data_IF_471966121841
#
_entry.id   IF_471966121841
#
_cell.length_a   1.000
_cell.length_b   1.000
_cell.length_c   1.000
_cell.angle_alpha   90.00
_cell.angle_beta   90.00
_cell.angle_gamma   90.00
#
_symmetry.space_group_name_H-M   'P 1'
#
loop_
_entity.id
_entity.type
_entity.pdbx_description
1 polymer ?
#
# COMPACT_ATOMS: atom_id res chain seq x y z
N UNK A 1 -20.15 4.15 28.97
CA UNK A 1 -21.47 4.61 29.67
C UNK A 1 -21.33 5.15 27.59
N UNK A 2 -20.94 6.39 27.43
CA UNK A 2 -20.86 7.07 26.40
C UNK A 2 -21.74 5.72 25.32
N UNK A 3 -20.78 5.03 24.63
CA UNK A 3 -21.11 3.55 23.98
C UNK A 3 -21.91 2.81 24.18
N UNK A 4 -22.60 2.41 25.45
CA UNK A 4 -23.69 1.70 25.68
C UNK A 4 -25.00 2.53 25.49
N UNK A 5 -25.14 4.21 25.73
CA UNK A 5 -25.85 4.40 25.52
C UNK A 5 -26.21 5.18 24.01
N UNK A 6 -25.29 5.26 23.47
CA UNK A 6 -25.17 5.00 21.62
C UNK A 6 -26.01 4.01 21.59
N UNK A 7 -25.44 2.48 21.70
CA UNK A 7 -25.91 1.92 20.86
C UNK A 7 -27.57 1.22 21.17
N UNK A 8 -28.18 1.80 22.50
CA UNK A 8 -29.40 1.63 22.95
C UNK A 8 -30.12 2.19 21.97
N UNK A 9 -29.91 3.94 21.32
CA UNK A 9 -30.90 4.03 20.60
C UNK A 9 -31.30 3.87 19.76
N UNK A 10 -31.15 2.65 19.26
CA UNK A 10 -31.84 1.69 17.71
C UNK A 10 -32.56 1.08 17.90
N UNK A 11 -33.75 1.12 19.69
CA UNK A 11 -35.18 0.87 20.00
C UNK A 11 -35.79 1.62 20.42
N UNK A 12 -37.14 1.45 19.85
CA UNK A 12 -38.17 2.84 19.47
C UNK A 12 -39.34 2.65 20.92
N UNK A 13 -38.74 1.84 21.94
CA UNK A 13 -39.61 1.45 22.95
C UNK A 13 -39.23 2.54 24.02
N UNK A 14 -37.81 3.15 24.28
CA UNK A 14 -37.05 3.91 25.57
C UNK A 14 -36.18 5.22 24.83
N UNK A 15 -37.55 5.42 24.12
CA UNK A 15 -36.81 7.04 23.96
C UNK A 15 -37.00 8.44 24.60
N UNK A 16 -38.14 8.38 25.41
CA UNK A 16 -37.80 9.21 26.21
C UNK A 16 -37.23 9.28 27.29
N UNK A 17 -36.87 8.10 28.49
CA UNK A 17 -36.25 8.09 29.17
C UNK A 17 -34.37 7.88 28.84
N UNK A 18 -33.96 7.52 28.12
CA UNK A 18 -32.96 7.54 27.32
C UNK A 18 -32.78 8.91 26.99
N UNK A 19 -33.35 9.69 26.11
CA UNK A 19 -33.35 11.31 25.79
C UNK A 19 -32.68 11.76 27.33
N UNK A 20 -33.89 11.86 28.40
CA UNK A 20 -33.09 12.57 29.90
C UNK A 20 -31.89 12.06 29.98
N UNK A 21 -31.78 10.87 30.24
CA UNK A 21 -30.36 10.09 31.20
C UNK A 21 -29.30 10.94 30.07
N UNK A 22 -29.23 11.11 29.10
CA UNK A 22 -28.38 11.68 27.63
C UNK A 22 -28.44 13.08 27.77
N UNK A 23 -29.03 13.80 28.02
CA UNK A 23 -29.10 15.27 27.96
C UNK A 23 -28.49 15.13 29.60
N UNK A 24 -28.83 14.39 30.46
CA UNK A 24 -28.39 14.90 31.67
C UNK A 24 -26.76 14.82 31.89
N UNK A 25 -26.22 13.68 31.36
CA UNK A 25 -25.05 13.16 30.86
C UNK A 25 -24.09 14.32 30.20
N UNK A 26 -24.78 14.59 28.84
CA UNK A 26 -23.89 15.79 28.20
C UNK A 26 -23.86 17.13 29.61
N UNK A 27 -24.68 17.85 29.74
CA UNK A 27 -24.61 18.30 31.04
C UNK A 27 -23.58 18.21 32.44
N UNK A 28 -23.60 17.28 32.69
CA UNK A 28 -22.57 16.75 33.57
C UNK A 28 -21.13 16.98 33.05
N UNK A 29 -20.99 16.23 31.51
CA UNK A 29 -19.65 16.59 30.78
C UNK A 29 -19.49 17.92 30.88
N UNK A 30 -20.19 18.53 30.45
CA UNK A 30 -19.88 20.36 30.04
C UNK A 30 -19.95 20.70 31.40
N UNK A 31 -20.35 20.75 32.43
CA UNK A 31 -20.05 21.18 33.89
C UNK A 31 -18.46 20.96 34.40
N UNK A 32 -18.07 19.49 34.04
CA UNK A 32 -16.75 19.19 34.28
C UNK A 32 -15.69 19.90 32.99
N UNK A 33 -15.68 20.10 32.61
CA UNK A 33 -15.10 21.08 31.19
C UNK A 33 -15.00 22.23 31.45
N UNK A 34 -16.15 22.97 32.54
CA UNK A 34 -15.83 24.39 32.46
C UNK A 34 -15.15 24.50 34.07
N UNK A 35 -14.76 23.87 34.82
CA UNK A 35 -13.84 23.63 35.69
C UNK A 35 -12.21 24.23 35.05
N UNK A 36 -12.29 24.55 34.03
CA UNK A 36 -10.86 25.00 33.54
C UNK A 36 -9.82 25.41 34.53
N UNK A 37 -8.48 24.94 34.22
CA UNK A 37 -7.25 25.01 34.56
C UNK A 37 -7.44 25.25 36.15
N UNK A 38 -8.42 24.28 36.69
CA UNK A 38 -8.28 22.95 38.15
C UNK A 38 -7.31 22.03 38.08
N UNK A 39 -6.14 22.30 39.14
CA UNK A 39 -5.03 21.51 39.36
C UNK A 39 -5.48 19.93 39.66
N UNK A 40 -7.17 19.83 40.41
CA UNK A 40 -7.21 18.84 40.83
C UNK A 40 -7.97 17.23 39.72
N UNK A 41 -8.89 18.26 38.87
CA UNK A 41 -9.66 17.51 37.80
C UNK A 41 -8.96 17.58 36.64
N UNK A 42 -7.66 18.12 36.19
CA UNK A 42 -7.34 17.84 34.90
C UNK A 42 -7.45 16.95 34.30
N UNK A 43 -7.10 15.75 34.57
CA UNK A 43 -7.23 14.65 33.90
C UNK A 43 -8.99 14.36 33.49
N UNK A 44 -9.89 14.47 34.75
CA UNK A 44 -10.90 14.21 34.95
C UNK A 44 -11.67 14.95 33.85
N UNK A 45 -11.39 16.40 33.45
CA UNK A 45 -11.82 17.21 32.34
C UNK A 45 -10.89 16.92 31.23
N UNK A 46 -10.03 16.74 30.94
CA UNK A 46 -9.13 15.93 29.46
C UNK A 46 -10.34 14.40 28.87
N UNK A 47 -10.88 13.95 30.33
CA UNK A 47 -11.94 12.56 29.69
C UNK A 47 -13.16 13.09 29.23
N UNK A 48 -13.15 14.37 29.83
CA UNK A 48 -15.09 15.22 29.74
C UNK A 48 -14.88 15.67 28.25
N UNK A 49 -13.74 16.17 27.89
CA UNK A 49 -13.37 16.85 26.42
C UNK A 49 -13.34 15.76 25.74
N UNK A 50 -12.99 14.69 25.82
CA UNK A 50 -12.57 13.32 25.08
C UNK A 50 -14.43 12.73 24.67
N UNK A 51 -14.83 13.00 25.76
CA UNK A 51 -16.53 11.95 25.91
C UNK A 51 -17.14 12.65 25.22
N UNK A 52 -17.00 14.34 25.10
CA UNK A 52 -17.82 15.51 24.39
C UNK A 52 -17.42 15.36 22.54
N UNK A 53 -16.33 15.29 22.30
CA UNK A 53 -15.50 15.13 20.87
C UNK A 53 -16.25 13.84 20.68
N UNK A 54 -16.40 12.64 21.46
CA UNK A 54 -17.05 11.24 21.10
C UNK A 54 -18.35 11.40 20.83
N UNK A 55 -19.05 12.37 21.48
CA UNK A 55 -21.12 12.30 21.52
C UNK A 55 -20.46 13.65 20.23
N UNK A 56 -20.42 14.95 20.17
CA UNK A 56 -19.78 15.37 18.77
C UNK A 56 -20.35 14.85 17.22
N UNK A 57 -19.20 13.93 17.59
CA UNK A 57 -18.88 13.09 16.30
C UNK A 57 -19.84 12.31 15.64
N UNK A 58 -20.84 11.67 16.98
CA UNK A 58 -21.89 10.57 16.67
C UNK A 58 -23.00 11.57 16.46
N UNK A 59 -23.24 12.79 16.85
CA UNK A 59 -24.63 13.61 16.97
C UNK A 59 -23.97 15.08 16.70
N UNK A 60 -23.84 14.95 15.43
CA UNK A 60 -22.92 16.55 15.06
C UNK A 60 -24.10 17.31 15.28
N UNK A 61 -23.54 18.83 15.76
CA UNK A 61 -24.33 20.26 16.10
C UNK A 61 -24.99 19.97 17.39
N UNK A 62 -24.97 19.32 18.64
CA UNK A 62 -25.52 18.80 18.96
C UNK A 62 -25.01 19.74 20.19
N UNK A 63 -23.28 20.33 20.52
CA UNK A 63 -22.84 21.62 21.14
C UNK A 63 -23.03 22.70 20.50
N UNK A 64 -23.82 22.92 19.11
CA UNK A 64 -23.64 24.03 18.59
C UNK A 64 -23.53 25.39 19.52
N UNK A 65 -24.65 25.21 20.46
CA UNK A 65 -24.84 26.33 21.26
C UNK A 65 -23.69 26.65 22.43
N UNK A 66 -23.23 25.73 22.54
CA UNK A 66 -21.81 25.72 23.45
C UNK A 66 -20.62 26.48 22.86
N UNK A 67 -21.07 26.69 21.32
CA UNK A 67 -19.07 27.42 20.59
C UNK A 67 -18.70 28.40 21.10
N UNK A 68 -19.31 29.56 21.39
CA UNK A 68 -18.41 30.95 22.32
C UNK A 68 -18.00 30.17 23.73
N UNK A 69 -19.09 29.58 24.58
CA UNK A 69 -18.40 29.14 25.81
C UNK A 69 -17.28 28.36 25.66
N UNK A 70 -16.94 27.10 24.59
CA UNK A 70 -16.11 26.17 24.62
C UNK A 70 -14.43 27.19 23.73
N UNK A 71 -14.92 28.17 22.90
CA UNK A 71 -14.42 28.93 22.71
C UNK A 71 -13.23 29.42 23.65
N UNK A 72 -13.89 30.61 24.54
CA UNK A 72 -14.02 30.93 25.66
C UNK A 72 -13.38 29.99 26.64
N UNK A 73 -13.38 29.06 26.99
CA UNK A 73 -12.49 27.86 28.03
C UNK A 73 -11.30 27.38 27.14
N UNK A 74 -11.48 27.31 25.82
CA UNK A 74 -9.91 26.75 25.04
C UNK A 74 -9.24 28.25 25.16
N UNK A 75 -9.27 29.25 25.25
CA UNK A 75 -8.52 30.33 25.46
C UNK A 75 -7.87 30.59 26.68
N UNK A 76 -8.71 30.20 28.00
CA UNK A 76 -7.62 30.02 29.33
C UNK A 76 -7.61 28.50 29.72
N UNK A 77 -7.76 27.91 28.91
CA UNK A 77 -7.26 26.17 29.40
C UNK A 77 -5.37 26.28 29.15
N UNK A 78 -5.02 26.42 30.03
CA UNK A 78 -3.33 25.83 30.14
C UNK A 78 -2.39 24.84 30.42
N UNK A 79 -3.61 23.79 31.19
CA UNK A 79 -2.68 22.04 31.28
C UNK A 79 -2.98 21.42 30.12
N UNK A 80 -2.41 19.86 30.76
CA UNK A 80 -2.47 18.77 29.41
C UNK A 80 -3.96 18.80 29.10
N UNK A 81 -4.91 19.04 29.32
CA UNK A 81 -6.13 19.10 28.29
C UNK A 81 -6.24 20.13 27.69
N UNK A 82 -5.84 21.03 27.33
CA UNK A 82 -5.61 21.92 26.43
C UNK A 82 -6.06 21.29 24.89
N UNK A 83 -5.08 20.78 24.51
CA UNK A 83 -5.25 20.07 23.26
C UNK A 83 -6.78 19.41 22.82
N UNK A 84 -7.25 19.00 23.85
CA UNK A 84 -8.54 17.90 23.49
C UNK A 84 -9.37 19.53 23.76
N UNK A 85 -9.32 20.47 24.13
CA UNK A 85 -10.83 21.52 24.15
C UNK A 85 -10.62 22.04 22.94
N UNK A 86 -8.97 22.17 22.50
CA UNK A 86 -8.85 22.26 20.87
C UNK A 86 -9.52 21.63 19.83
N UNK A 87 -9.42 20.20 19.98
CA UNK A 87 -9.57 19.30 19.46
C UNK A 87 -11.72 19.43 19.44
N UNK A 88 -12.20 19.42 20.68
CA UNK A 88 -13.74 19.89 20.91
C UNK A 88 -14.18 20.89 19.82
N UNK A 89 -13.63 21.87 20.21
CA UNK A 89 -13.84 23.36 19.59
C UNK A 89 -13.78 23.11 18.21
N UNK A 90 -12.43 22.78 17.65
CA UNK A 90 -12.27 22.21 15.91
C UNK A 90 -13.67 21.93 15.31
N UNK A 91 -14.00 20.49 16.04
CA UNK A 91 -14.93 19.67 15.39
C UNK A 91 -16.53 20.38 16.19
N UNK A 92 -16.86 20.75 16.60
CA UNK A 92 -18.10 21.78 17.00
C UNK A 92 -18.00 23.11 16.08
N UNK A 93 -17.51 23.41 15.85
CA UNK A 93 -17.08 24.74 15.09
C UNK A 93 -17.61 23.99 13.64
N UNK A 94 -16.54 22.89 12.95
CA UNK A 94 -17.19 22.38 12.00
C UNK A 94 -18.24 21.77 11.88
N UNK A 95 -18.56 20.92 12.56
CA UNK A 95 -20.23 20.74 12.15
C UNK A 95 -21.39 21.66 12.49
N UNK A 96 -20.84 22.74 13.13
CA UNK A 96 -21.76 23.85 12.96
C UNK A 96 -21.90 25.03 11.43
N UNK A 97 -20.82 24.70 11.10
CA UNK A 97 -20.38 25.33 9.46
C UNK A 97 -21.14 24.35 8.58
N UNK A 98 -21.18 23.06 8.83
CA UNK A 98 -22.00 21.91 7.54
C UNK A 98 -23.16 22.79 7.03
N UNK A 99 -23.38 22.26 5.85
CA UNK A 99 -25.09 22.62 5.27
C UNK A 99 -25.65 21.55 6.07
N UNK A 100 -27.10 22.61 6.28
CA UNK A 100 -28.71 22.48 6.79
C UNK A 100 -29.29 20.49 6.45
N UNK A 101 -28.90 19.69 5.41
CA UNK A 101 -29.34 18.67 4.57
C UNK A 101 -29.35 17.10 6.11
N UNK A 102 -28.93 17.66 7.41
CA UNK A 102 -28.79 16.74 8.26
C UNK A 102 -29.93 16.37 8.81
N UNK A 103 -31.17 17.36 8.76
CA UNK A 103 -32.44 17.56 9.68
C UNK A 103 -33.08 16.33 9.80
N UNK A 104 -32.74 15.32 9.04
CA UNK A 104 -33.62 14.09 9.08
C UNK A 104 -33.83 12.77 10.20
N UNK A 105 -33.31 13.27 11.31
CA UNK A 105 -33.25 12.68 12.16
C UNK A 105 -33.64 13.34 13.71
N UNK A 106 -33.63 14.37 14.03
CA UNK A 106 -32.44 14.96 15.05
C UNK A 106 -33.23 16.04 15.93
N UNK A 107 -34.30 16.46 15.04
CA UNK A 107 -34.82 17.54 15.50
C UNK A 107 -35.93 17.40 16.99
N UNK A 108 -35.23 15.84 17.85
CA UNK A 108 -36.47 15.54 19.13
C UNK A 108 -35.44 15.46 19.94
N UNK A 109 -34.32 16.26 19.83
CA UNK A 109 -33.29 16.37 21.23
C UNK A 109 -33.59 18.03 21.52
N UNK A 110 -33.53 18.16 23.05
CA UNK A 110 -33.48 19.10 23.51
C UNK A 110 -32.59 19.96 23.11
N UNK A 111 -32.59 21.65 22.57
CA UNK A 111 -31.60 22.01 22.50
C UNK A 111 -30.76 22.68 23.84
N UNK A 112 -29.74 22.10 24.12
CA UNK A 112 -28.65 22.03 25.52
C UNK A 112 -28.57 23.61 25.68
N UNK A 113 -29.52 24.33 26.26
CA UNK A 113 -29.40 25.70 26.60
C UNK A 113 -28.43 25.62 28.50
N UNK A 114 -27.07 26.00 27.78
CA UNK A 114 -26.25 26.90 29.13
C UNK A 114 -27.11 27.63 30.21
N UNK A 115 -27.45 27.06 31.18
CA UNK A 115 -27.91 27.78 32.47
C UNK A 115 -26.42 28.30 32.54
N UNK A 116 -26.19 29.50 32.03
CA UNK A 116 -25.15 30.34 33.01
C UNK A 116 -25.62 31.65 33.21
N UNK A 117 -25.15 31.92 34.21
CA UNK A 117 -26.04 33.86 34.85
C UNK A 117 -24.48 34.40 34.65
N UNK A 118 -23.46 33.95 33.83
CA UNK A 118 -22.15 34.84 33.37
C UNK A 118 -22.51 35.35 31.95
N UNK A 119 -23.18 34.95 30.72
CA UNK A 119 -23.76 35.83 29.64
C UNK A 119 -25.08 35.70 29.29
N UNK A 120 -25.68 36.50 29.11
CA UNK A 120 -26.85 36.05 28.20
C UNK A 120 -26.28 36.21 26.82
N UNK A 121 -26.25 34.99 26.48
CA UNK A 121 -25.67 34.23 24.84
C UNK A 121 -26.84 34.78 24.29
N UNK A 122 -27.56 35.99 23.56
CA UNK A 122 -28.14 35.86 22.93
C UNK A 122 -27.89 34.97 21.64
N UNK A 123 -28.76 34.26 20.93
CA UNK A 123 -29.31 33.39 19.99
C UNK A 123 -28.62 34.19 18.73
N UNK A 124 -27.64 34.41 18.63
CA UNK A 124 -26.77 35.26 17.45
C UNK A 124 -26.51 34.24 17.10
N UNK A 125 -26.07 34.09 15.51
CA UNK A 125 -26.36 32.67 14.62
C UNK A 125 -24.67 33.16 14.39
N UNK A 126 -23.57 32.42 14.30
CA UNK A 126 -21.93 32.11 14.08
C UNK A 126 -22.16 33.26 13.19
N UNK A 127 -21.23 34.14 13.07
CA UNK A 127 -20.80 35.14 11.79
C UNK A 127 -19.77 34.40 11.54
N UNK A 128 -19.72 34.88 9.76
CA UNK A 128 -18.02 34.09 9.59
C UNK A 128 -16.87 35.44 10.10
N UNK A 129 -16.58 36.23 10.69
CA UNK A 129 -16.14 36.76 11.85
C UNK A 129 -16.06 35.76 12.72
N UNK A 130 -16.99 35.51 13.34
CA UNK A 130 -16.56 34.76 14.75
C UNK A 130 -15.74 33.42 14.11
N UNK A 131 -15.78 32.55 13.25
CA UNK A 131 -15.64 31.35 12.72
C UNK A 131 -14.04 31.52 12.31
N UNK A 132 -13.91 32.49 11.23
CA UNK A 132 -12.48 32.98 11.19
C UNK A 132 -11.47 33.44 12.13
N UNK A 133 -11.93 33.99 12.77
CA UNK A 133 -11.62 34.07 14.49
C UNK A 133 -11.00 33.03 15.31
N UNK A 134 -12.06 32.08 14.99
CA UNK A 134 -11.84 30.70 16.12
C UNK A 134 -11.04 29.78 14.79
N UNK A 135 -10.77 30.01 13.22
CA UNK A 135 -9.97 29.07 12.79
C UNK A 135 -8.56 29.75 13.17
N UNK A 136 -8.51 31.18 13.26
CA UNK A 136 -7.05 31.49 13.52
C UNK A 136 -6.41 31.19 14.63
N UNK A 137 -7.85 31.23 15.59
CA UNK A 137 -7.11 30.42 17.17
C UNK A 137 -6.62 29.48 17.26
N UNK A 138 -7.48 28.56 16.46
CA UNK A 138 -7.08 27.38 16.34
C UNK A 138 -5.80 27.06 15.74
N UNK A 139 -5.36 27.30 14.46
CA UNK A 139 -4.16 27.31 13.70
C UNK A 139 -2.90 28.35 14.74
N UNK A 140 -2.95 29.06 15.33
CA UNK A 140 -1.67 29.96 15.85
C UNK A 140 -1.49 28.69 17.35
N UNK A 141 -2.62 28.27 17.71
CA UNK A 141 -2.10 26.98 18.74
C UNK A 141 -1.77 25.74 18.77
N UNK A 142 -1.64 25.25 17.09
CA UNK A 142 -1.20 24.19 16.84
C UNK A 142 0.59 23.68 17.58
N UNK A 143 1.45 24.63 17.91
CA UNK A 143 2.26 24.33 18.45
C UNK A 143 2.15 23.87 20.09
N UNK A 144 1.41 24.18 20.27
CA UNK A 144 0.86 23.80 21.31
C UNK A 144 0.53 21.95 21.96
N UNK A 145 -0.01 21.26 20.51
CA UNK A 145 -0.44 20.29 20.20
C UNK A 145 0.66 19.08 19.82
N UNK A 146 0.03 17.98 19.83
CA UNK A 146 1.00 16.87 19.68
C UNK A 146 0.96 16.79 18.44
N UNK A 147 1.66 16.29 17.26
CA UNK A 147 2.01 16.05 15.99
C UNK A 147 0.08 15.49 15.68
N UNK A 148 -0.44 14.45 16.31
CA UNK A 148 -1.31 13.61 16.26
C UNK A 148 -2.68 14.78 16.11
N UNK A 149 -2.72 15.64 16.94
CA UNK A 149 -3.92 16.55 17.42
C UNK A 149 -3.53 18.10 16.25
N UNK A 150 -2.72 18.26 16.07
CA UNK A 150 -2.47 19.40 15.26
C UNK A 150 -2.64 18.23 14.05
N UNK A 151 -2.61 17.34 13.59
CA UNK A 151 -2.87 16.70 12.14
C UNK A 151 -4.72 16.82 12.06
N UNK A 152 -5.19 16.05 13.50
CA UNK A 152 -6.79 16.35 13.13
C UNK A 152 -7.24 17.45 12.72
N UNK A 153 -7.00 18.69 14.11
CA UNK A 153 -7.12 19.95 14.22
C UNK A 153 -7.22 20.55 12.48
N UNK A 154 -6.29 20.09 11.98
CA UNK A 154 -5.82 21.12 10.36
C UNK A 154 -6.67 20.13 9.57
N UNK A 155 -6.85 19.37 9.51
CA UNK A 155 -7.97 18.35 9.08
C UNK A 155 -9.36 18.90 8.73
N UNK A 156 -9.78 19.14 10.20
CA UNK A 156 -11.01 20.02 10.33
C UNK A 156 -11.53 20.75 9.94
N UNK A 157 -10.14 21.71 10.06
CA UNK A 157 -10.07 23.39 9.16
C UNK A 157 -10.19 23.39 8.16
N UNK A 158 -9.61 22.24 7.29
CA UNK A 158 -9.10 21.97 5.69
C UNK A 158 -11.12 21.40 5.37
N UNK A 159 -11.72 20.87 6.23
CA UNK A 159 -12.88 20.74 5.76
C UNK A 159 -13.72 21.57 6.08
N UNK A 160 -13.80 22.40 6.75
CA UNK A 160 -14.66 23.87 7.09
C UNK A 160 -14.75 24.92 5.48
N UNK A 161 -13.56 24.95 5.01
CA UNK A 161 -13.10 25.77 4.39
C UNK A 161 -13.46 25.13 2.87
N UNK A 162 -13.10 23.38 2.75
CA UNK A 162 -13.68 23.38 1.53
C UNK A 162 -15.58 22.94 1.52
N UNK A 163 -15.74 22.66 2.24
CA UNK A 163 -17.41 22.88 2.82
C UNK A 163 -18.31 24.56 2.34
N UNK A 164 -17.39 25.69 2.09
CA UNK A 164 -18.10 26.87 2.50
C UNK A 164 -16.89 27.90 1.60
N UNK A 165 -17.63 28.38 0.63
CA UNK A 165 -16.80 29.34 -0.64
C UNK A 165 -16.60 30.35 0.21
N UNK A 166 -16.87 31.42 1.02
CA UNK A 166 -15.97 32.03 1.63
C UNK A 166 -15.54 32.35 2.59
N UNK A 167 -15.03 30.69 3.34
CA UNK A 167 -14.32 30.55 4.27
C UNK A 167 -13.09 30.20 3.11
N UNK A 168 -12.95 29.63 1.99
CA UNK A 168 -12.12 29.31 1.32
C UNK A 168 -11.10 30.11 0.57
N UNK A 169 -12.12 31.47 0.57
CA UNK A 169 -11.26 32.82 0.39
C UNK A 169 -10.02 33.02 1.82
N UNK A 170 -10.19 32.54 2.89
CA UNK A 170 -9.21 32.64 3.68
C UNK A 170 -8.16 31.09 3.45
N UNK A 171 -7.75 30.43 2.64
CA UNK A 171 -6.86 29.53 2.96
C UNK A 171 -5.03 30.09 2.91
N UNK A 172 -5.33 31.30 2.52
CA UNK A 172 -4.03 31.73 2.64
C UNK A 172 -3.41 31.34 3.87
N UNK A 173 -4.06 31.84 5.51
CA UNK A 173 -3.92 31.41 6.43
C UNK A 173 -2.90 30.01 7.08
N UNK A 174 -3.08 29.10 5.93
CA UNK A 174 -3.02 27.87 5.89
C UNK A 174 -1.08 27.51 5.50
N UNK A 175 -1.00 28.80 4.95
CA UNK A 175 0.92 29.28 3.89
C UNK A 175 1.77 28.93 5.13
N UNK A 176 1.49 29.14 6.64
CA UNK A 176 2.62 28.88 7.72
C UNK A 176 2.61 27.64 7.70
N UNK A 177 1.75 26.88 8.11
CA UNK A 177 1.56 24.95 8.18
C UNK A 177 2.22 24.44 6.92
N UNK A 178 1.77 24.98 5.84
CA UNK A 178 2.92 24.43 4.40
C UNK A 178 4.07 24.78 4.54
N UNK A 179 4.43 25.92 5.14
CA UNK A 179 6.12 25.95 5.12
C UNK A 179 6.78 25.29 6.39
N UNK A 180 6.05 25.28 7.23
CA UNK A 180 6.53 24.51 8.61
C UNK A 180 6.44 22.97 8.64
N UNK A 181 5.79 22.57 7.84
CA UNK A 181 5.60 20.81 7.51
C UNK A 181 6.29 20.35 6.30
N UNK A 182 6.65 21.57 5.18
CA UNK A 182 6.95 20.89 3.82
C UNK A 182 8.82 20.17 4.24
N UNK A 183 9.71 20.60 5.25
CA UNK A 183 11.13 19.90 5.49
C UNK A 183 10.85 18.79 6.80
N UNK A 184 9.76 18.57 6.99
CA UNK A 184 9.06 17.35 8.37
C UNK A 184 9.67 16.04 7.64
N UNK A 185 10.53 15.17 8.39
CA UNK A 185 10.54 13.48 8.17
C UNK A 185 9.20 13.17 8.42
N UNK A 186 8.36 13.72 9.41
CA UNK A 186 7.20 12.89 10.15
C UNK A 186 5.89 12.76 9.12
N UNK A 187 5.08 11.31 8.76
CA UNK A 187 4.51 11.14 7.98
C UNK A 187 3.34 12.05 7.98
N UNK A 188 2.66 11.81 9.18
CA UNK A 188 1.70 12.52 9.73
C UNK A 188 1.31 14.11 9.29
N UNK A 189 2.87 14.98 9.36
CA UNK A 189 2.52 16.20 9.26
C UNK A 189 3.04 16.28 7.76
N UNK A 190 3.67 15.92 7.12
CA UNK A 190 4.16 15.57 5.74
C UNK A 190 2.80 15.35 5.00
N UNK A 191 1.65 14.45 5.44
CA UNK A 191 1.02 13.63 4.86
C UNK A 191 -0.19 15.51 4.72
N UNK A 192 -0.26 15.77 5.67
CA UNK A 192 -1.29 17.64 5.93
C UNK A 192 -0.91 18.00 4.45
N UNK A 193 1.19 18.32 4.18
CA UNK A 193 0.88 19.07 2.84
C UNK A 193 0.56 18.60 1.57
N UNK A 194 0.57 16.83 1.72
CA UNK A 194 -0.19 16.54 0.39
C UNK A 194 -1.82 16.05 0.38
N UNK A 195 -2.19 16.63 1.75
CA UNK A 195 -3.99 16.81 1.89
C UNK A 195 -3.98 18.18 0.95
N UNK A 196 -3.08 19.42 1.75
CA UNK A 196 -3.44 20.85 1.24
C UNK A 196 -3.09 20.96 -0.24
N UNK A 197 -2.03 20.16 -0.82
CA UNK A 197 -1.77 20.29 -2.50
C UNK A 197 -3.51 19.66 -3.25
N UNK A 198 -4.21 18.80 -2.67
CA UNK A 198 -4.59 18.15 -3.16
C UNK A 198 -5.89 19.25 -3.04
N UNK A 199 -6.37 19.87 -1.68
CA UNK A 199 -7.91 20.46 -1.48
C UNK A 199 -7.88 21.60 -2.55
N UNK A 200 -6.60 22.20 -1.84
CA UNK A 200 -6.09 24.34 -2.55
C UNK A 200 -5.58 24.21 -3.48
N UNK A 201 -4.43 23.39 -3.86
CA UNK A 201 -3.78 23.21 -4.90
C UNK A 201 -3.03 24.67 -5.37
N UNK A 202 -3.63 25.32 -6.96
CA UNK A 202 -3.01 26.73 -7.11
C UNK A 202 -3.57 27.60 -6.08
N UNK A 203 -4.47 27.69 -5.41
CA UNK A 203 -4.83 28.49 -4.48
C UNK A 203 -4.04 28.65 -3.30
N UNK A 204 -2.69 27.66 -2.66
CA UNK A 204 -2.07 27.62 -1.65
C UNK A 204 -0.58 27.41 -2.07
N UNK A 205 -0.54 26.69 -3.07
CA UNK A 205 1.18 26.17 -3.64
C UNK A 205 1.25 27.15 -4.63
N UNK A 206 2.61 27.51 -4.67
CA UNK A 206 3.38 28.05 -6.04
C UNK A 206 3.77 27.04 -6.24
N UNK A 207 4.66 27.21 -8.09
CA UNK A 207 5.25 26.07 -8.62
C UNK A 207 6.47 25.89 -7.93
N UNK A 208 7.02 26.75 -7.07
CA UNK A 208 8.12 26.50 -6.31
C UNK A 208 8.01 25.44 -4.75
N UNK A 209 7.04 25.52 -4.70
CA UNK A 209 6.29 24.59 -3.56
C UNK A 209 5.78 23.06 -3.84
N UNK A 210 5.59 23.44 -4.48
CA UNK A 210 5.45 21.76 -5.37
C UNK A 210 6.74 21.15 -5.90
N UNK A 211 7.54 22.03 -6.36
CA UNK A 211 8.72 21.42 -6.92
C UNK A 211 9.63 20.98 -5.68
N UNK A 212 9.68 21.81 -3.91
CA UNK A 212 10.62 21.67 -3.15
C UNK A 212 9.76 20.53 -2.41
N UNK A 213 7.81 20.29 -2.12
CA UNK A 213 7.40 18.97 -1.91
C UNK A 213 7.78 17.80 -2.27
N UNK A 214 8.13 17.47 -4.05
CA UNK A 214 8.32 16.70 -4.63
C UNK A 214 9.86 16.16 -4.41
N UNK A 215 10.48 17.59 -4.38
CA UNK A 215 12.09 17.20 -4.21
C UNK A 215 12.35 16.32 -2.53
N UNK A 216 11.44 16.95 -1.06
CA UNK A 216 11.69 16.33 -0.46
C UNK A 216 10.70 15.12 -0.14
N UNK A 217 9.92 14.98 -0.75
CA UNK A 217 9.25 13.52 -1.13
C UNK A 217 10.17 12.45 -1.32
N UNK A 218 10.56 12.73 -2.74
CA UNK A 218 11.90 11.90 -3.16
C UNK A 218 13.14 12.00 -2.08
N UNK A 219 13.78 12.45 -1.45
CA UNK A 219 14.39 12.42 -0.11
C UNK A 219 13.87 11.74 0.64
N UNK A 220 12.78 11.65 1.40
CA UNK A 220 12.39 10.93 2.41
C UNK A 220 12.12 9.78 1.62
N UNK A 221 11.66 9.48 0.35
CA UNK A 221 11.80 7.61 -0.17
C UNK A 221 12.81 7.06 -0.56
N UNK A 222 13.65 7.96 -0.26
CA UNK A 222 15.47 7.42 -0.34
C UNK A 222 16.33 7.58 1.48
N UNK A 223 15.13 8.07 2.21
CA UNK A 223 16.49 8.04 3.57
C UNK A 223 16.26 6.98 4.11
N UNK A 224 17.37 6.52 4.69
CA UNK A 224 18.27 5.05 4.90
C UNK A 224 17.37 4.70 6.30
N UNK A 225 16.86 5.55 7.42
CA UNK A 225 16.71 5.13 8.50
C UNK A 225 15.12 5.14 8.38
N UNK A 226 14.52 5.39 7.27
CA UNK A 226 12.86 4.96 7.21
C UNK A 226 12.56 3.33 7.10
N UNK A 227 11.96 3.43 7.89
CA UNK A 227 10.87 1.86 7.55
C UNK A 227 10.52 1.70 5.69
N UNK A 228 10.26 0.57 5.11
CA UNK A 228 10.39 0.38 3.95
C UNK A 228 8.65 1.07 3.92
N UNK A 229 7.85 0.67 4.69
CA UNK A 229 6.43 0.58 4.37
C UNK A 229 6.17 2.60 4.15
N UNK A 230 6.86 3.36 4.93
CA UNK A 230 6.80 4.82 4.16
C UNK A 230 7.54 4.64 3.28
N UNK A 231 9.15 4.60 3.09
CA UNK A 231 9.49 4.80 1.95
C UNK A 231 8.44 4.77 0.83
N UNK A 232 7.82 3.28 0.95
CA UNK A 232 6.49 3.02 -0.26
C UNK A 232 5.87 4.12 -0.72
N UNK A 233 5.18 4.38 0.78
CA UNK A 233 4.27 5.62 0.85
C UNK A 233 4.55 7.05 0.22
N UNK A 234 5.71 7.31 0.29
CA UNK A 234 6.70 8.18 -0.02
C UNK A 234 6.27 8.10 -1.75
N UNK A 235 7.04 7.06 -2.36
CA UNK A 235 6.86 6.86 -3.89
C UNK A 235 5.99 7.22 -4.34
N UNK A 236 4.89 6.39 -3.34
CA UNK A 236 2.87 6.72 -3.80
C UNK A 236 2.85 8.02 -4.23
N UNK A 237 3.24 8.72 -3.20
CA UNK A 237 2.61 10.51 -3.26
C UNK A 237 3.58 10.74 -4.79
N UNK A 238 4.97 10.44 -4.37
CA UNK A 238 5.91 10.87 -5.49
C UNK A 238 5.52 10.42 -6.87
N UNK A 239 4.48 9.70 -7.18
CA UNK A 239 3.64 8.68 -8.39
C UNK A 239 3.12 10.13 -8.82
N UNK A 240 1.93 10.34 -7.97
CA UNK A 240 0.95 11.35 -8.53
C UNK A 240 1.85 12.74 -9.38
N UNK A 241 2.81 13.12 -8.69
CA UNK A 241 3.34 14.53 -9.40
C UNK A 241 3.51 14.19 -10.68
N UNK A 242 4.11 13.07 -11.43
CA UNK A 242 4.70 12.53 -12.09
C UNK A 242 3.45 12.41 -13.45
N UNK A 243 2.69 11.84 -13.16
CA UNK A 243 1.81 11.83 -13.97
C UNK A 243 1.06 13.16 -15.12
N UNK A 244 1.46 14.51 -14.55
CA UNK A 244 1.57 15.42 -14.31
C UNK A 244 2.66 16.37 -15.20
N UNK A 245 3.89 16.27 -15.10
CA UNK A 245 5.12 17.24 -14.96
C UNK A 245 6.00 16.03 -15.75
N UNK A 246 7.04 17.06 -16.11
CA UNK A 246 8.41 16.65 -16.73
C UNK A 246 9.26 16.30 -16.11
N UNK A 247 9.72 15.29 -15.43
CA UNK A 247 11.02 14.90 -14.27
C UNK A 247 11.79 15.59 -14.83
N UNK A 248 12.71 16.09 -14.09
CA UNK A 248 13.93 16.36 -13.88
C UNK A 248 14.93 15.77 -14.08
N UNK A 249 16.13 15.73 -14.84
CA UNK A 249 17.43 14.72 -14.32
C UNK A 249 17.52 14.50 -12.72
N UNK A 250 17.25 15.44 -12.25
CA UNK A 250 18.22 15.37 -10.51
C UNK A 250 16.90 14.63 -9.64
N UNK A 251 15.84 14.20 -10.11
CA UNK A 251 14.65 13.23 -9.80
C UNK A 251 14.71 11.95 -10.21
N UNK A 252 15.52 12.19 -11.20
CA UNK A 252 15.54 10.31 -11.86
C UNK A 252 16.38 9.86 -11.29
N UNK A 253 17.75 10.70 -10.77
CA UNK A 253 18.98 10.19 -10.22
C UNK A 253 18.70 9.19 -8.51
N UNK A 254 17.51 10.02 -7.86
CA UNK A 254 17.03 9.50 -6.65
C UNK A 254 15.96 8.38 -6.83
N UNK A 255 15.85 7.87 -8.14
CA UNK A 255 14.95 6.64 -8.34
C UNK A 255 16.26 5.49 -8.64
N UNK A 256 17.40 5.48 -8.56
CA UNK A 256 17.98 4.66 -8.60
C UNK A 256 17.73 4.05 -7.09
N UNK A 257 19.31 2.42 -6.99
CA UNK A 257 18.74 2.00 -6.29
C UNK A 257 19.86 3.03 -4.79
N UNK A 258 18.93 2.83 -3.48
CA UNK A 258 20.02 2.96 -2.39
C UNK A 258 20.08 1.63 -2.19
N UNK A 259 21.35 1.58 -1.21
CA UNK A 259 21.86 1.13 -0.28
C UNK A 259 20.84 -0.06 0.93
N UNK A 260 19.78 0.95 1.11
CA UNK A 260 18.87 0.46 1.95
C UNK A 260 17.96 0.38 1.71
N UNK A 261 17.12 -0.02 -0.28
CA UNK A 261 16.29 -0.32 -0.68
C UNK A 261 16.11 -1.77 -0.45
N UNK A 262 14.66 -1.95 0.05
CA UNK A 262 14.47 -3.57 0.39
C UNK A 262 14.11 -3.96 -1.30
N UNK A 263 13.44 -5.01 -1.87
CA UNK A 263 12.69 -5.64 -3.18
C UNK A 263 11.65 -4.86 -3.41
N UNK A 264 10.80 -4.57 -2.40
CA UNK A 264 9.60 -3.73 -2.97
C UNK A 264 9.82 -2.19 -3.47
N UNK A 265 10.99 -2.06 -2.24
CA UNK A 265 10.84 -0.31 -2.83
C UNK A 265 11.62 -0.33 -4.24
N UNK A 266 12.80 -1.04 -4.75
CA UNK A 266 13.68 -1.44 -5.36
C UNK A 266 12.85 -1.60 -6.81
N UNK A 267 11.84 -2.50 -6.30
CA UNK A 267 10.45 -2.72 -7.32
C UNK A 267 9.87 -0.87 -8.07
N UNK A 268 9.36 -0.80 -6.99
CA UNK A 268 8.42 0.45 -7.33
C UNK A 268 9.46 1.80 -7.75
N UNK A 269 10.87 1.65 -7.81
CA UNK A 269 11.26 2.78 -8.24
C UNK A 269 11.78 2.51 -9.52
N UNK A 270 11.99 1.44 -9.47
CA UNK A 270 12.34 1.22 -11.08
C UNK A 270 11.60 0.81 -12.00
N UNK A 271 9.59 0.59 -11.62
CA UNK A 271 8.58 0.51 -12.43
C UNK A 271 8.47 2.52 -12.59
N UNK A 272 8.49 3.68 -11.47
CA UNK A 272 8.36 4.79 -11.43
C UNK A 272 9.97 5.46 -12.79
N UNK A 273 11.04 4.58 -12.75
CA UNK A 273 11.77 5.16 -13.82
C UNK A 273 11.82 4.81 -15.30
N UNK A 274 11.02 2.86 -15.17
CA UNK A 274 9.99 2.84 -16.36
C UNK A 274 9.53 3.80 -17.32
N UNK A 275 8.57 4.55 -16.30
CA UNK A 275 6.99 5.48 -16.86
C UNK A 275 8.04 6.23 -17.30
N UNK A 276 8.56 6.88 -16.98
CA UNK A 276 9.50 8.18 -17.13
C UNK A 276 10.72 8.18 -18.18
N UNK A 277 11.20 7.01 -18.34
CA UNK A 277 12.10 7.07 -19.66
C UNK A 277 10.91 6.62 -21.14
N UNK A 278 9.69 6.59 -20.74
CA UNK A 278 8.23 5.70 -21.75
C UNK A 278 8.69 6.98 -22.97
N UNK A 279 9.30 6.55 -24.24
CA UNK A 279 9.80 7.11 -25.82
C UNK A 279 10.95 8.04 -25.66
N UNK A 280 11.94 7.94 -24.42
CA UNK A 280 12.63 9.08 -24.51
C UNK A 280 14.13 7.65 -24.72
N UNK A 281 15.10 8.26 -25.87
CA UNK A 281 16.23 7.62 -26.32
C UNK A 281 16.88 7.56 -25.37
N UNK A 282 18.12 6.29 -25.59
CA UNK A 282 18.58 5.47 -24.15
C UNK A 282 18.19 4.59 -22.94
N UNK A 283 16.80 4.87 -23.34
CA UNK A 283 16.20 4.53 -21.88
C UNK A 283 16.63 3.09 -21.74
N UNK A 284 16.58 2.24 -22.51
CA UNK A 284 16.95 0.91 -22.36
C UNK A 284 18.27 0.16 -21.97
N UNK A 285 19.18 1.34 -21.50
CA UNK A 285 20.45 0.59 -21.64
C UNK A 285 20.18 1.49 -20.14
N UNK A 286 19.56 2.79 -20.00
CA UNK A 286 19.50 2.89 -18.55
C UNK A 286 18.95 2.26 -17.48
N UNK A 287 17.69 1.50 -18.13
CA UNK A 287 17.12 0.61 -17.23
C UNK A 287 17.50 -0.64 -16.99
N UNK A 288 18.11 -1.51 -18.08
CA UNK A 288 18.96 -2.18 -17.72
C UNK A 288 20.18 -1.98 -16.40
N UNK A 289 20.83 -0.73 -17.14
CA UNK A 289 22.27 -0.28 -15.77
C UNK A 289 21.27 -0.56 -14.48
N UNK A 290 20.06 0.33 -14.26
CA UNK A 290 19.47 0.35 -13.03
C UNK A 290 18.64 -0.88 -12.24
N UNK A 291 18.42 -1.92 -12.95
CA UNK A 291 18.10 -3.36 -12.64
C UNK A 291 19.14 -4.14 -12.10
N UNK A 292 20.65 -4.13 -12.17
CA UNK A 292 21.47 -4.54 -12.35
C UNK A 292 21.77 -4.83 -10.97
N UNK A 293 21.57 -3.80 -10.02
CA UNK A 293 21.78 -4.42 -8.78
C UNK A 293 20.95 -5.21 -7.89
N UNK A 294 19.76 -5.22 -8.57
CA UNK A 294 18.30 -6.17 -8.34
C UNK A 294 18.34 -7.40 -8.78
N UNK A 295 19.32 -7.76 -9.74
CA UNK A 295 20.06 -8.89 -10.37
C UNK A 295 21.01 -9.18 -9.34
N UNK A 296 22.01 -8.69 -9.08
CA UNK A 296 22.92 -9.15 -8.18
C UNK A 296 22.63 -9.63 -6.81
N UNK A 297 21.18 -9.34 -6.20
CA UNK A 297 20.68 -9.66 -4.98
C UNK A 297 19.66 -11.21 -5.32
N UNK A 298 20.07 -11.20 -6.71
CA UNK A 298 18.88 -12.35 -6.56
C UNK A 298 19.88 -13.58 -6.99
N UNK A 299 20.81 -14.34 -6.13
CA UNK A 299 21.66 -15.34 -5.53
C UNK A 299 20.77 -16.49 -5.00
N UNK A 300 21.12 -17.66 -5.65
CA UNK A 300 21.21 -19.06 -4.78
C UNK A 300 20.87 -19.03 -3.27
N UNK A 301 19.82 -19.10 -3.15
CA UNK A 301 19.36 -18.89 -1.39
C UNK A 301 18.87 -17.22 -1.38
N UNK A 302 18.60 -16.04 -1.88
CA UNK A 302 18.22 -15.03 -1.72
C UNK A 302 16.03 -15.34 -1.68
N UNK A 303 15.94 -14.55 -1.22
CA UNK A 303 14.39 -14.13 -0.41
C UNK A 303 13.66 -14.60 -1.98
N UNK A 304 12.27 -15.03 -1.49
CA UNK A 304 11.52 -15.17 -2.75
C UNK A 304 10.71 -13.61 -3.32
N UNK A 305 11.21 -12.99 -2.22
CA UNK A 305 10.73 -11.60 -2.79
C UNK A 305 11.66 -10.52 -3.88
N UNK A 306 13.08 -10.99 -3.70
CA UNK A 306 13.86 -10.15 -4.93
C UNK A 306 13.92 -10.69 -6.17
N UNK A 307 12.84 -12.27 -6.23
CA UNK A 307 12.85 -12.63 -7.65
C UNK A 307 11.78 -12.90 -8.13
N UNK A 308 10.80 -12.66 -7.35
CA UNK A 308 9.37 -11.43 -7.92
C UNK A 308 9.66 -10.20 -8.03
N UNK A 309 10.29 -9.65 -7.60
CA UNK A 309 10.56 -8.28 -7.82
C UNK A 309 11.49 -8.00 -9.06
N UNK A 310 12.31 -8.56 -9.25
CA UNK A 310 13.44 -8.48 -10.19
C UNK A 310 12.42 -9.02 -11.45
N UNK A 311 11.88 -10.35 -11.78
CA UNK A 311 10.91 -10.46 -12.58
C UNK A 311 9.50 -9.56 -13.30
N UNK A 312 9.22 -9.25 -12.18
CA UNK A 312 8.31 -7.58 -12.51
C UNK A 312 8.53 -7.00 -12.88
N UNK A 313 9.98 -6.44 -12.90
CA UNK A 313 10.89 -5.22 -13.24
C UNK A 313 10.78 -5.55 -15.29
N UNK A 314 11.02 -6.65 -15.09
CA UNK A 314 11.58 -7.10 -16.49
C UNK A 314 10.11 -7.34 -17.41
N UNK A 315 9.07 -8.24 -16.69
CA UNK A 315 7.80 -7.57 -16.89
C UNK A 315 7.29 -6.52 -18.00
N UNK A 316 7.86 -5.64 -16.97
CA UNK A 316 7.20 -4.01 -17.11
C UNK A 316 8.10 -3.26 -17.90
N UNK A 317 9.39 -4.13 -17.89
CA UNK A 317 10.25 -3.22 -19.27
C UNK A 317 10.38 -3.68 -20.67
N UNK A 318 9.81 -4.86 -20.70
CA UNK A 318 9.14 -5.09 -21.83
C UNK A 318 8.01 -4.63 -22.33
N UNK A 319 7.03 -4.57 -21.57
CA UNK A 319 5.52 -3.62 -21.57
C UNK A 319 5.70 -2.02 -22.23
N UNK A 320 6.41 -1.85 -21.34
CA UNK A 320 6.99 -0.29 -21.37
C UNK A 320 7.45 0.13 -22.60
N UNK A 321 8.92 -0.70 -22.74
CA UNK A 321 10.10 -0.40 -23.79
C UNK A 321 10.15 -1.39 -24.59
N UNK A 322 9.37 -2.15 -25.84
CA UNK A 322 9.46 -3.14 -26.51
C UNK A 322 10.42 -3.02 -27.77
N UNK A 323 11.35 -2.06 -27.28
CA UNK A 323 12.75 -1.87 -28.32
C UNK A 323 13.66 -3.46 -28.49
N UNK A 324 14.17 -3.18 -29.52
CA UNK A 324 14.87 -4.51 -29.76
C UNK A 324 15.84 -4.81 -28.38
N UNK A 325 16.67 -3.26 -27.72
CA UNK A 325 17.69 -4.16 -26.72
C UNK A 325 17.12 -4.36 -25.75
N UNK A 326 16.03 -4.20 -25.24
CA UNK A 326 15.30 -4.98 -24.27
C UNK A 326 14.58 -6.20 -24.84
N UNK A 327 14.30 -6.47 -25.97
CA UNK A 327 14.11 -7.70 -25.77
C UNK A 327 14.69 -8.96 -26.84
N UNK A 328 16.02 -8.65 -26.84
CA UNK A 328 17.22 -8.99 -26.63
C UNK A 328 17.92 -9.36 -25.50
N UNK A 329 18.06 -8.75 -24.50
CA UNK A 329 18.33 -8.82 -23.27
C UNK A 329 17.89 -9.29 -22.34
N UNK A 330 16.85 -9.18 -22.16
CA UNK A 330 15.52 -9.52 -20.86
C UNK A 330 15.70 -11.35 -20.93
N UNK A 331 15.51 -11.18 -22.03
CA UNK A 331 15.53 -13.07 -22.23
C UNK A 331 16.68 -13.84 -21.53
N UNK A 332 17.74 -13.15 -22.21
CA UNK A 332 19.41 -13.59 -21.85
C UNK A 332 19.28 -13.11 -20.24
N UNK A 333 18.80 -12.36 -19.40
CA UNK A 333 19.03 -11.98 -18.04
C UNK A 333 18.25 -13.19 -17.37
N UNK A 334 16.86 -13.32 -18.04
CA UNK A 334 16.33 -14.49 -17.19
C UNK A 334 16.91 -15.53 -17.21
N UNK A 335 17.19 -15.97 -18.71
CA UNK A 335 17.63 -17.35 -18.69
C UNK A 335 19.20 -17.93 -17.90
N UNK A 336 19.99 -16.72 -17.94
CA UNK A 336 21.33 -16.47 -16.89
C UNK A 336 21.03 -16.81 -15.37
N UNK A 337 19.77 -15.85 -14.75
CA UNK A 337 19.21 -15.93 -13.62
C UNK A 337 19.09 -17.14 -13.06
N UNK A 338 18.02 -17.95 -14.13
CA UNK A 338 17.42 -19.25 -13.86
C UNK A 338 18.54 -20.48 -13.96
N UNK A 339 19.89 -20.40 -15.09
CA UNK A 339 20.72 -21.45 -14.58
C UNK A 339 21.70 -21.45 -13.76
N UNK A 340 21.89 -19.71 -13.23
CA UNK A 340 22.49 -19.49 -11.78
C UNK A 340 21.96 -19.98 -10.59
N UNK A 341 20.61 -20.09 -10.35
CA UNK A 341 19.77 -20.75 -9.12
C UNK A 341 18.36 -20.84 -10.12
N UNK A 342 18.56 -22.39 -9.90
CA UNK A 342 17.26 -23.04 -9.93
C UNK A 342 15.65 -22.87 -9.32
N UNK A 343 15.82 -22.21 -8.36
CA UNK A 343 14.84 -21.72 -7.64
C UNK A 343 14.25 -20.50 -8.16
N UNK A 344 14.79 -19.92 -9.36
CA UNK A 344 14.56 -19.21 -9.87
C UNK A 344 13.29 -19.76 -11.07
N UNK A 345 13.72 -20.75 -11.51
CA UNK A 345 12.32 -20.76 -12.42
C UNK A 345 11.08 -20.93 -12.13
N UNK A 346 10.53 -20.75 -11.43
CA UNK A 346 9.13 -20.72 -10.86
C UNK A 346 8.47 -19.26 -11.61
N UNK A 347 9.24 -18.22 -11.05
CA UNK A 347 9.40 -17.23 -11.86
C UNK A 347 9.62 -16.78 -13.18
N UNK A 348 10.68 -17.19 -14.08
CA UNK A 348 10.67 -17.54 -15.51
C UNK A 348 9.50 -18.51 -15.76
N UNK A 349 8.92 -19.24 -15.53
CA UNK A 349 7.73 -19.58 -16.10
C UNK A 349 6.63 -18.99 -15.88
N UNK A 350 6.24 -17.87 -14.42
CA UNK A 350 5.13 -16.80 -14.54
C UNK A 350 5.72 -15.98 -15.90
N UNK A 351 6.77 -15.59 -15.97
CA UNK A 351 7.03 -14.79 -16.78
C UNK A 351 7.22 -14.87 -18.49
N UNK A 352 7.33 -16.22 -18.47
CA UNK A 352 7.09 -16.87 -20.15
C UNK A 352 5.14 -17.14 -20.34
N UNK A 353 4.69 -17.18 -18.92
CA UNK A 353 2.98 -16.95 -18.97
C UNK A 353 2.49 -15.91 -19.40
N UNK A 354 2.69 -15.32 -18.90
CA UNK A 354 2.31 -13.47 -18.93
C UNK A 354 3.00 -13.10 -20.55
N UNK A 355 4.14 -13.21 -20.68
CA UNK A 355 4.36 -12.71 -21.82
C UNK A 355 3.69 -13.36 -22.92
N UNK A 356 3.55 -14.87 -23.22
CA UNK A 356 2.24 -15.31 -23.66
C UNK A 356 1.12 -15.09 -24.06
N UNK A 357 0.78 -14.53 -22.76
CA UNK A 357 -0.74 -14.38 -22.96
C UNK A 357 -0.76 -12.60 -23.09
N UNK A 358 0.41 -11.68 -23.37
CA UNK A 358 0.08 -10.61 -24.05
C UNK A 358 1.02 -10.83 -25.29
N UNK A 359 -0.32 -10.14 -26.61
CA UNK A 359 -0.29 -10.72 -27.85
C UNK A 359 1.53 -10.02 -28.63
N UNK A 360 1.21 -8.75 -28.37
CA UNK A 360 2.66 -7.99 -29.00
C UNK A 360 4.12 -8.57 -28.26
N UNK A 361 4.17 -9.84 -27.54
CA UNK A 361 5.14 -10.03 -26.64
C UNK A 361 5.49 -11.51 -26.66
N UNK A 362 4.60 -12.16 -27.61
CA UNK A 362 3.99 -13.64 -27.56
C UNK A 362 5.52 -14.43 -28.10
N UNK A 363 5.85 -13.90 -28.91
CA UNK A 363 7.05 -14.65 -29.68
C UNK A 363 8.60 -13.99 -28.65
N UNK A 364 8.69 -13.22 -27.51
CA UNK A 364 9.18 -13.10 -26.82
C UNK A 364 9.19 -14.29 -25.73
N UNK A 365 8.28 -15.03 -25.50
CA UNK A 365 8.34 -16.20 -24.51
C UNK A 365 8.60 -17.32 -25.12
N UNK A 366 8.75 -17.34 -26.02
CA UNK A 366 9.40 -18.71 -26.79
C UNK A 366 11.29 -18.43 -26.68
N UNK A 367 11.65 -17.25 -26.79
CA UNK A 367 13.48 -17.11 -26.78
C UNK A 367 13.45 -16.98 -25.04
N UNK A 368 12.38 -17.24 -24.05
CA UNK A 368 13.03 -17.79 -23.16
C UNK A 368 12.79 -19.77 -23.04
N UNK A 369 11.38 -20.15 -23.17
CA UNK A 369 11.06 -21.19 -22.78
C UNK A 369 12.20 -22.07 -23.79
N UNK A 370 12.31 -22.02 -24.84
CA UNK A 370 13.20 -23.46 -25.76
C UNK A 370 14.16 -23.30 -25.55
N UNK A 371 15.24 -22.23 -24.66
CA UNK A 371 16.53 -22.68 -23.69
C UNK A 371 16.11 -23.06 -22.80
N UNK A 372 15.61 -23.29 -22.16
CA UNK A 372 14.70 -23.80 -20.96
C UNK A 372 15.00 -25.26 -21.06
N UNK A 373 13.97 -25.44 -21.61
CA UNK A 373 13.22 -26.73 -22.22
C UNK A 373 14.95 -27.43 -22.84
N UNK A 374 15.76 -26.84 -23.83
CA UNK A 374 16.58 -27.40 -24.39
C UNK A 374 17.54 -28.02 -23.52
N UNK A 375 18.07 -26.79 -22.52
CA UNK A 375 19.30 -26.96 -21.41
C UNK A 375 18.94 -28.13 -20.61
N UNK A 376 17.58 -28.76 -20.64
CA UNK A 376 17.40 -29.40 -19.42
C UNK A 376 17.24 -30.62 -20.02
N UNK A 377 16.53 -30.94 -21.03
CA UNK A 377 16.41 -32.26 -21.55
C UNK A 377 17.80 -32.76 -22.36
N UNK A 378 19.40 -32.49 -22.15
CA UNK A 378 20.33 -33.02 -22.55
C UNK A 378 20.78 -33.98 -20.93
N UNK A 379 21.29 -34.96 -21.46
CA UNK A 379 22.18 -35.81 -20.58
C UNK A 379 23.61 -34.80 -19.72
N UNK A 380 24.08 -33.42 -20.14
CA UNK A 380 25.11 -32.83 -19.19
C UNK A 380 24.40 -31.79 -18.40
N UNK A 381 22.82 -32.01 -18.50
CA UNK A 381 21.91 -30.95 -17.63
C UNK A 381 22.96 -30.70 -16.31
N UNK A 382 22.70 -29.71 -15.70
CA UNK A 382 23.18 -29.71 -14.23
C UNK A 382 22.12 -29.75 -13.23
N UNK A 383 21.08 -30.78 -13.45
CA UNK A 383 20.39 -31.30 -12.93
C UNK A 383 20.58 -32.18 -11.65
N UNK A 384 19.87 -31.82 -10.28
CA UNK A 384 20.88 -32.63 -9.08
C UNK A 384 19.19 -33.16 -8.64
N UNK A 385 18.84 -34.23 -7.84
CA UNK A 385 18.07 -34.59 -6.87
C UNK A 385 16.99 -33.45 -6.01
N UNK A 386 17.83 -32.63 -5.74
CA UNK A 386 17.12 -31.55 -4.92
C UNK A 386 16.77 -30.45 -6.25
N UNK A 387 17.15 -30.09 -6.99
CA UNK A 387 16.80 -29.62 -8.27
C UNK A 387 15.48 -29.77 -9.35
N UNK A 388 15.79 -31.05 -9.06
CA UNK A 388 14.52 -31.73 -9.88
C UNK A 388 13.25 -31.48 -10.03
N UNK A 389 12.51 -31.51 -8.39
CA UNK A 389 11.36 -30.27 -8.94
C UNK A 389 11.20 -29.30 -9.30
N UNK A 390 12.33 -28.19 -9.45
CA UNK A 390 12.18 -27.31 -11.09
C UNK A 390 12.18 -27.48 -12.38
N UNK A 391 12.69 -28.89 -12.43
CA UNK A 391 13.14 -29.13 -14.07
C UNK A 391 11.39 -29.70 -14.25
N UNK A 392 10.93 -30.19 -13.10
CA UNK A 392 9.61 -30.84 -13.61
C UNK A 392 8.66 -30.17 -13.79
N UNK A 393 8.79 -28.58 -13.25
CA UNK A 393 7.76 -27.81 -13.66
C UNK A 393 7.97 -27.29 -15.55
N UNK A 394 9.49 -26.73 -15.83
CA UNK A 394 9.47 -27.05 -17.07
C UNK A 394 8.86 -28.07 -18.12
N UNK A 395 9.18 -28.95 -17.63
CA UNK A 395 8.56 -30.50 -18.45
C UNK A 395 6.66 -30.12 -18.43
N UNK A 396 6.44 -29.56 -17.08
CA UNK A 396 4.85 -29.23 -17.05
C UNK A 396 4.48 -28.09 -17.56
N UNK A 397 5.28 -27.33 -17.96
CA UNK A 397 5.15 -26.05 -18.31
C UNK A 397 5.07 -26.44 -19.99
N UNK A 398 5.94 -27.17 -20.39
CA UNK A 398 6.03 -27.39 -21.79
C UNK A 398 4.82 -28.11 -23.09
N UNK A 399 4.13 -28.91 -21.88
CA UNK A 399 2.77 -29.51 -22.49
C UNK A 399 1.66 -28.70 -22.92
N UNK A 400 1.93 -27.09 -22.30
CA UNK A 400 1.07 -26.16 -22.78
C UNK A 400 1.26 -25.66 -24.10
N UNK A 401 2.59 -25.70 -24.54
CA UNK A 401 2.97 -25.04 -25.60
C UNK A 401 3.30 -26.34 -26.65
N UNK A 402 2.47 -26.65 -27.27
CA UNK A 402 2.64 -27.73 -28.40
C UNK A 402 3.85 -27.45 -29.28
N UNK A 403 4.05 -26.04 -29.81
CA UNK A 403 5.21 -26.00 -30.59
C UNK A 403 6.33 -26.22 -30.42
N UNK A 404 7.10 -26.09 -28.76
CA UNK A 404 7.94 -26.47 -28.33
C UNK A 404 8.43 -27.74 -27.63
N UNK A 405 7.41 -28.29 -27.28
CA UNK A 405 7.24 -29.44 -26.53
C UNK A 405 7.85 -30.64 -27.26
N UNK A 406 8.42 -31.76 -26.48
CA UNK A 406 9.47 -32.62 -27.02
C UNK A 406 9.36 -33.64 -26.56
N UNK A 407 8.16 -34.33 -26.35
CA UNK A 407 7.55 -35.56 -25.39
C UNK A 407 8.62 -36.57 -25.31
N UNK A 408 9.34 -37.39 -26.00
CA UNK A 408 10.32 -38.35 -26.37
C UNK A 408 11.65 -37.82 -25.65
N UNK A 409 11.89 -36.81 -25.64
CA UNK A 409 13.34 -35.98 -25.50
C UNK A 409 13.02 -35.82 -23.80
N UNK A 410 12.30 -35.39 -23.34
CA UNK A 410 12.04 -35.49 -21.96
C UNK A 410 11.80 -36.43 -21.38
N UNK A 411 11.22 -37.16 -21.78
CA UNK A 411 10.96 -39.09 -21.70
C UNK A 411 12.14 -39.77 -21.16
N UNK A 412 13.15 -39.87 -22.28
CA UNK A 412 13.91 -40.45 -22.53
C UNK A 412 14.94 -39.62 -21.20
N UNK A 413 15.13 -38.63 -21.42
CA UNK A 413 16.06 -37.71 -20.52
C UNK A 413 15.18 -38.34 -18.93
N UNK A 414 14.41 -38.06 -18.40
CA UNK A 414 13.97 -38.58 -17.21
C UNK A 414 14.25 -40.15 -17.26
N UNK A 415 14.17 -40.94 -18.40
CA UNK A 415 14.61 -42.75 -18.43
C UNK A 415 15.59 -42.75 -17.51
N UNK A 416 16.59 -41.90 -18.56
CA UNK A 416 18.27 -42.18 -18.80
C UNK A 416 18.76 -41.81 -17.80
N UNK A 417 18.90 -40.83 -17.35
CA UNK A 417 19.88 -39.59 -16.42
C UNK A 417 19.05 -39.52 -14.96
N UNK A 418 17.57 -39.64 -14.71
CA UNK A 418 16.39 -39.77 -13.67
C UNK A 418 15.91 -40.52 -12.82
N UNK A 419 15.69 -41.98 -13.32
CA UNK A 419 14.87 -42.96 -12.98
C UNK A 419 16.15 -43.99 -13.14
N UNK A 420 17.41 -44.00 -12.57
CA UNK A 420 18.05 -44.78 -12.44
C UNK A 420 17.83 -45.55 -11.30
N UNK A 421 18.01 -46.91 -11.33
CA UNK A 421 18.25 -47.50 -10.00
C UNK A 421 18.22 -47.19 -8.77
N UNK A 422 19.41 -46.69 -8.30
CA UNK A 422 19.96 -45.94 -7.51
C UNK A 422 19.16 -44.74 -6.80
N UNK A 423 18.36 -43.68 -7.63
CA UNK A 423 17.83 -42.68 -7.85
C UNK A 423 16.53 -42.89 -6.95
N UNK A 424 15.81 -43.89 -7.90
CA UNK A 424 14.59 -44.57 -7.50
C UNK A 424 14.64 -45.11 -6.10
N UNK A 425 15.72 -45.45 -5.03
CA UNK A 425 16.03 -45.72 -4.08
C UNK A 425 15.89 -44.39 -2.91
N UNK A 426 16.43 -43.50 -3.27
CA UNK A 426 16.19 -42.37 -2.73
C UNK A 426 15.00 -41.03 -2.90
N UNK A 427 14.56 -41.03 -3.89
CA UNK A 427 13.32 -40.66 -4.31
C UNK A 427 12.29 -40.18 -3.26
N UNK A 428 11.42 -39.26 -2.99
CA UNK A 428 10.93 -39.19 -1.72
C UNK A 428 9.47 -39.06 -2.77
N UNK A 429 8.28 -39.68 -2.02
CA UNK A 429 6.83 -40.15 -2.68
C UNK A 429 6.61 -38.14 -3.11
N UNK A 430 6.55 -37.51 -2.56
CA UNK A 430 6.40 -36.10 -3.25
C UNK A 430 6.42 -35.84 -4.73
N UNK A 431 8.06 -36.36 -5.09
CA UNK A 431 9.01 -35.93 -6.36
C UNK A 431 8.67 -37.21 -6.91
N UNK A 432 8.46 -38.36 -6.98
CA UNK A 432 7.89 -39.41 -7.58
C UNK A 432 6.06 -39.41 -8.35
N UNK A 433 5.06 -38.82 -7.47
CA UNK A 433 3.98 -38.47 -7.65
C UNK A 433 4.28 -36.79 -9.09
N UNK A 434 5.25 -36.35 -8.42
CA UNK A 434 5.31 -35.44 -9.36
C UNK A 434 5.70 -35.96 -11.18
N UNK A 435 6.89 -36.79 -11.16
CA UNK A 435 7.14 -37.56 -12.20
C UNK A 435 6.13 -38.34 -12.51
N UNK A 436 4.95 -38.95 -12.39
CA UNK A 436 4.04 -39.64 -12.53
C UNK A 436 2.52 -38.53 -13.05
N UNK A 437 2.62 -37.38 -12.55
CA UNK A 437 1.83 -36.54 -13.11
C UNK A 437 2.62 -36.12 -14.40
N UNK A 438 3.12 -36.01 -14.27
CA UNK A 438 3.73 -35.48 -15.20
C UNK A 438 3.51 -36.29 -16.75
N UNK A 439 4.32 -37.38 -16.67
CA UNK A 439 3.97 -38.63 -17.77
C UNK A 439 2.24 -38.53 -17.67
N UNK A 440 1.44 -39.03 -17.28
CA UNK A 440 -0.12 -39.06 -17.33
C UNK A 440 -0.56 -37.94 -17.87
N UNK A 441 0.31 -36.37 -17.87
CA UNK A 441 0.05 -35.27 -18.69
C UNK A 441 -0.01 -35.11 -20.02
N UNK A 442 1.74 -36.06 -20.10
CA UNK A 442 2.22 -36.33 -22.06
C UNK A 442 0.80 -37.32 -22.21
N UNK A 443 0.76 -38.04 -22.02
CA UNK A 443 -0.08 -39.41 -22.19
C UNK A 443 -1.84 -39.26 -22.26
N UNK A 444 -2.22 -37.96 -21.96
CA UNK A 444 -3.45 -36.89 -22.21
C UNK A 444 -3.25 -36.01 -23.51
N UNK A 445 -2.50 -35.71 -23.42
CA UNK A 445 -2.07 -34.47 -24.38
C UNK A 445 -1.81 -34.93 -25.87
N UNK A 446 -0.77 -35.99 -26.11
CA UNK A 446 0.14 -36.74 -27.02
C UNK A 446 -0.59 -38.43 -27.32
N UNK A 447 -0.11 -38.46 -27.90
CA UNK A 447 -0.01 -39.71 -28.98
C UNK A 447 0.65 -40.50 -27.95
N UNK A 448 0.48 -41.71 -27.16
CA UNK A 448 1.13 -42.84 -26.24
C UNK A 448 2.30 -43.51 -27.37
N UNK A 449 2.19 -44.00 -28.54
CA UNK A 449 2.81 -44.54 -29.48
C UNK A 449 3.97 -43.54 -29.59
N UNK A 450 4.01 -42.30 -30.05
CA UNK A 450 4.84 -41.20 -30.18
C UNK A 450 5.79 -40.96 -29.42
N UNK A 451 5.15 -40.90 -28.15
CA UNK A 451 5.96 -39.96 -27.19
C UNK A 451 6.41 -41.50 -26.53
N UNK A 452 6.42 -42.61 -26.13
CA UNK A 452 6.84 -43.70 -25.54
C UNK A 452 7.79 -44.64 -26.44
N UNK A 453 8.27 -44.34 -27.93
CA UNK A 453 8.54 -45.34 -28.91
C UNK A 453 10.60 -45.22 -27.85
N UNK A 454 10.73 -46.32 -28.09
CA UNK A 454 12.03 -46.26 -27.13
C UNK A 454 12.77 -45.85 -25.96
N UNK A 455 11.65 -45.83 -25.24
CA UNK A 455 11.74 -45.05 -23.85
C UNK A 455 10.58 -46.89 -22.79
N UNK A 456 11.81 -47.55 -21.83
CA UNK A 456 11.31 -48.23 -20.85
C UNK A 456 10.60 -47.20 -19.87
N UNK A 457 10.27 -46.30 -20.35
CA UNK A 457 9.61 -45.75 -19.09
C UNK A 457 8.82 -46.85 -18.23
N UNK A 458 8.00 -47.30 -19.15
CA UNK A 458 7.01 -47.96 -18.66
C UNK A 458 7.68 -49.73 -17.79
N UNK A 459 9.06 -49.67 -18.17
CA UNK A 459 9.79 -51.29 -17.56
C UNK A 459 9.51 -50.47 -16.21
N UNK A 460 10.02 -49.01 -16.33
CA UNK A 460 10.57 -48.12 -15.21
C UNK A 460 9.11 -47.89 -13.71
N UNK A 461 8.16 -48.00 -14.45
CA UNK A 461 7.01 -47.62 -13.66
C UNK A 461 6.44 -49.16 -13.17
N UNK A 462 6.50 -49.73 -13.87
CA UNK A 462 6.73 -51.20 -13.35
C UNK A 462 6.96 -51.59 -11.92
N UNK A 463 8.58 -51.32 -12.41
CA UNK A 463 9.71 -51.75 -11.13
C UNK A 463 9.51 -50.75 -9.84
N UNK A 464 8.91 -49.31 -10.26
CA UNK A 464 9.02 -48.50 -9.01
C UNK A 464 6.97 -49.06 -8.33
N UNK A 465 6.10 -49.48 -9.06
CA UNK A 465 4.93 -50.01 -8.30
C UNK A 465 5.44 -51.20 -7.54
N UNK A 466 5.98 -52.29 -8.41
CA UNK A 466 6.40 -53.48 -7.28
C UNK A 466 7.19 -53.14 -6.11
N UNK A 467 8.22 -52.16 -6.35
CA UNK A 467 9.60 -52.00 -5.05
C UNK A 467 8.31 -51.09 -3.97
N UNK A 468 7.22 -50.37 -4.35
CA UNK A 468 6.15 -49.28 -3.52
C UNK A 468 5.53 -50.48 -3.16
N UNK A 469 4.98 -51.55 -3.07
CA UNK A 469 4.59 -53.06 -2.67
C UNK A 469 4.94 -53.36 -1.59
N UNK A 470 6.06 -53.55 -1.60
CA UNK A 470 7.14 -54.30 -0.60
C UNK A 470 7.45 -52.94 0.49
N UNK A 471 7.38 -51.89 0.50
CA UNK A 471 7.71 -50.89 1.47
C UNK A 471 6.19 -50.84 1.97
N UNK A 472 5.10 -50.82 1.98
CA UNK A 472 3.83 -50.76 2.59
C UNK A 472 3.50 -51.65 3.81
N UNK A 473 4.20 -52.72 3.64
CA UNK A 473 4.45 -53.54 4.26
C UNK A 473 5.22 -53.60 5.83
N UNK A 474 5.75 -52.89 6.09
CA UNK A 474 6.53 -52.90 7.37
C UNK A 474 6.00 -51.56 8.05
#
# INVERSE_FOLDING_TARGET
MTTILLQLFGKKEVENEVIGLFSEHLLFLLALVQQSNNPSNVYVRFMAANCLTEVELNFPRILRECINNLYSLSLIETSVAHQQYMCLLALTVKNSVASESLETLWGKFPKVHFKDKLHQVDETELTIADINQMVSFLLDQLVLCTKEGSFWIICLVMEMMRSRADLQLSVQVLKPILIHNLRVYNPQSFHVVHLLLNHFGSMLFEEKDRTELLNQTLVNATHPSLPACLKLLYLDWAGSYFQGDTPQTSHITKLFHGLFDGPETQLKKLHMLSGFLKNKSGASVLLLQASANLQSQVRPGSSIKYKAAFTRVLYRYLCDHPTTDIIDKVPNLVLATALQDMSYIPFALDLVRCLHNTPELSAVSATIFEPLVSVFSQPDSPTTLTTLPHVLLIFQHEILYREICQPQRTLLYLAEHVLTKEVCEIISWSLGHQILSLCHSYMKEFDVTECFNGCNIIDVYLSLELTSSEACID
#
